data_IF_120642555085
#
_entry.id   IF_120642555085
#
_cell.length_a   1.000
_cell.length_b   1.000
_cell.length_c   1.000
_cell.angle_alpha   90.00
_cell.angle_beta   90.00
_cell.angle_gamma   90.00
#
_symmetry.space_group_name_H-M   'P 1'
#
loop_
_entity.id
_entity.type
_entity.pdbx_description
1 polymer ?
#
# COMPACT_ATOMS: atom_id res chain seq x y z
N UNK A 1 -8.28 -25.86 6.26
CA UNK A 1 -9.79 -25.54 6.79
C UNK A 1 -10.01 -26.71 7.69
N UNK A 2 -10.19 -26.22 8.93
CA UNK A 2 -10.63 -26.81 10.14
C UNK A 2 -11.90 -27.81 10.30
N UNK A 3 -12.10 -29.28 10.99
CA UNK A 3 -12.72 -29.93 10.35
C UNK A 3 -13.42 -29.55 10.76
N UNK A 4 -14.25 -28.47 11.89
CA UNK A 4 -15.84 -27.65 11.99
C UNK A 4 -16.55 -27.13 11.26
N UNK A 5 -15.20 -26.53 10.06
CA UNK A 5 -15.64 -25.90 9.12
C UNK A 5 -16.13 -27.02 8.26
N UNK A 6 -15.97 -28.18 8.18
CA UNK A 6 -15.90 -28.96 7.10
C UNK A 6 -17.23 -29.72 7.39
N UNK A 7 -17.71 -29.94 8.96
CA UNK A 7 -18.50 -30.39 9.38
C UNK A 7 -20.01 -29.72 8.73
N UNK A 8 -19.60 -28.43 8.74
CA UNK A 8 -20.73 -27.10 8.81
C UNK A 8 -21.02 -27.61 7.63
N UNK A 9 -19.97 -27.60 6.77
CA UNK A 9 -19.98 -27.33 4.74
C UNK A 9 -20.95 -28.88 4.64
N UNK A 10 -20.60 -29.65 4.83
CA UNK A 10 -21.22 -31.02 4.41
C UNK A 10 -23.11 -30.90 5.00
N UNK A 11 -22.92 -30.17 6.83
CA UNK A 11 -24.64 -30.20 7.06
C UNK A 11 -25.09 -29.27 6.00
N UNK A 12 -24.68 -28.01 4.87
CA UNK A 12 -25.45 -27.25 4.34
C UNK A 12 -25.48 -27.83 2.74
N UNK A 13 -24.29 -28.61 2.59
CA UNK A 13 -24.62 -29.45 1.17
C UNK A 13 -25.84 -29.80 0.63
N UNK A 14 -26.66 -30.44 1.35
CA UNK A 14 -27.87 -31.11 0.62
C UNK A 14 -28.63 -29.67 0.28
N UNK A 15 -28.76 -28.68 1.23
CA UNK A 15 -29.62 -27.33 0.79
C UNK A 15 -29.32 -26.66 -0.34
N UNK A 16 -28.02 -26.47 -0.18
CA UNK A 16 -27.76 -25.22 -1.04
C UNK A 16 -26.58 -25.69 -2.51
N UNK A 17 -26.03 -26.70 -2.28
CA UNK A 17 -25.73 -27.59 -3.44
C UNK A 17 -26.57 -27.52 -4.88
N UNK A 18 -27.38 -28.00 -4.85
CA UNK A 18 -28.51 -28.04 -6.18
C UNK A 18 -28.94 -26.79 -6.71
N UNK A 19 -28.62 -25.47 -5.68
CA UNK A 19 -28.98 -24.34 -6.14
C UNK A 19 -28.22 -23.49 -6.96
N UNK A 20 -28.52 -22.60 -7.99
CA UNK A 20 -28.20 -21.77 -8.68
C UNK A 20 -27.09 -20.66 -7.34
N UNK A 21 -26.53 -19.37 -7.42
CA UNK A 21 -25.95 -18.36 -7.32
C UNK A 21 -26.83 -17.65 -6.79
N UNK A 22 -28.09 -17.53 -8.15
CA UNK A 22 -29.21 -16.45 -7.48
C UNK A 22 -30.17 -16.89 -6.91
N UNK A 23 -30.20 -18.26 -6.49
CA UNK A 23 -31.05 -18.90 -5.63
C UNK A 23 -30.43 -18.42 -4.09
N UNK A 24 -29.76 -18.59 -3.49
CA UNK A 24 -28.87 -18.72 -2.37
C UNK A 24 -28.86 -16.81 -2.28
N UNK A 25 -28.25 -16.21 -3.12
CA UNK A 25 -28.37 -14.58 -2.52
C UNK A 25 -29.87 -14.23 -2.27
N UNK A 26 -30.87 -14.86 -3.42
CA UNK A 26 -31.94 -14.21 -3.07
C UNK A 26 -32.62 -14.69 -1.30
N UNK A 27 -32.06 -16.00 -0.86
CA UNK A 27 -32.00 -16.23 0.18
C UNK A 27 -31.87 -15.20 1.24
N UNK A 28 -30.43 -14.90 1.21
CA UNK A 28 -29.48 -13.75 2.01
C UNK A 28 -30.21 -13.01 1.91
N UNK A 29 -30.69 -12.49 1.09
CA UNK A 29 -32.06 -11.36 0.73
C UNK A 29 -33.16 -11.24 2.18
N UNK A 30 -33.42 -12.54 1.54
CA UNK A 30 -34.70 -12.38 2.88
C UNK A 30 -34.14 -12.79 3.75
N UNK A 31 -33.63 -13.25 4.80
CA UNK A 31 -33.06 -12.80 5.73
C UNK A 31 -33.19 -14.06 6.72
N UNK A 32 -34.09 -14.74 6.73
CA UNK A 32 -33.71 -16.25 7.46
C UNK A 32 -32.93 -16.83 7.65
N UNK A 33 -31.87 -17.21 6.91
CA UNK A 33 -30.85 -17.85 6.58
C UNK A 33 -29.71 -17.55 6.28
N UNK A 34 -29.30 -15.87 6.24
CA UNK A 34 -28.58 -15.17 5.44
C UNK A 34 -26.88 -15.84 5.85
N UNK A 35 -26.96 -15.86 7.39
CA UNK A 35 -25.60 -16.34 7.92
C UNK A 35 -25.32 -17.61 7.26
N UNK A 36 -25.90 -18.81 7.14
CA UNK A 36 -25.64 -20.11 6.77
C UNK A 36 -25.78 -20.35 5.35
N UNK A 37 -26.65 -19.37 4.48
CA UNK A 37 -26.59 -19.48 2.79
C UNK A 37 -25.16 -18.39 2.76
N UNK A 38 -24.49 -17.49 2.98
CA UNK A 38 -23.39 -16.86 2.98
C UNK A 38 -22.27 -17.63 3.34
N UNK A 39 -22.20 -18.32 4.18
CA UNK A 39 -21.20 -19.31 4.89
C UNK A 39 -20.87 -20.13 3.69
N UNK A 40 -22.18 -20.77 3.12
CA UNK A 40 -22.10 -22.23 2.31
C UNK A 40 -21.24 -21.62 0.79
N UNK A 41 -21.41 -20.22 0.72
CA UNK A 41 -20.81 -19.63 -0.66
C UNK A 41 -19.15 -19.43 -0.70
N UNK A 42 -18.42 -19.15 1.08
CA UNK A 42 -17.85 -19.05 1.13
C UNK A 42 -16.53 -20.08 1.47
N UNK A 43 -17.57 -21.14 2.34
CA UNK A 43 -16.52 -22.28 2.86
C UNK A 43 -16.75 -23.01 2.11
N UNK A 44 -17.96 -23.35 1.60
CA UNK A 44 -18.71 -24.65 0.62
C UNK A 44 -18.32 -24.05 -1.32
N UNK A 45 -18.84 -23.10 -1.54
CA UNK A 45 -18.75 -23.49 -3.32
C UNK A 45 -17.80 -22.57 -3.78
N UNK A 46 -17.50 -21.25 -2.82
CA UNK A 46 -16.35 -20.77 -2.86
C UNK A 46 -14.42 -20.84 -2.67
N UNK A 47 -14.78 -21.57 -1.96
CA UNK A 47 -13.66 -22.44 -0.75
C UNK A 47 -12.25 -22.17 -1.86
N UNK A 48 -12.63 -22.85 -2.58
CA UNK A 48 -11.35 -23.33 -3.41
C UNK A 48 -10.63 -22.46 -4.33
N UNK A 49 -11.66 -21.39 -4.94
CA UNK A 49 -11.35 -20.01 -5.66
C UNK A 49 -11.05 -19.11 -4.89
N UNK A 50 -11.38 -18.84 -3.68
CA UNK A 50 -10.93 -18.02 -2.72
C UNK A 50 -9.41 -18.21 -2.05
N UNK A 51 -9.35 -19.72 -1.79
CA UNK A 51 -7.50 -20.46 -1.64
C UNK A 51 -7.07 -20.13 -2.99
N UNK A 52 -7.35 -20.02 -3.95
CA UNK A 52 -6.56 -19.71 -5.39
C UNK A 52 -5.79 -18.16 -4.91
N UNK A 53 -6.88 -17.60 -4.81
CA UNK A 53 -6.87 -15.97 -5.47
C UNK A 53 -5.81 -15.73 -3.93
N UNK A 54 -6.08 -16.18 -2.93
CA UNK A 54 -4.90 -16.13 -1.25
C UNK A 54 -3.67 -16.66 -1.76
N UNK A 55 -3.33 -17.41 -2.14
CA UNK A 55 -2.19 -17.89 -2.18
C UNK A 55 -1.08 -17.40 -3.28
N UNK A 56 -1.99 -16.67 -4.18
CA UNK A 56 -1.42 -15.87 -5.52
C UNK A 56 -1.09 -14.00 -4.76
N UNK A 57 -1.98 -13.67 -3.78
CA UNK A 57 -1.81 -12.69 -3.39
C UNK A 57 -0.76 -12.18 -1.99
N UNK A 58 -1.31 -13.65 -0.64
CA UNK A 58 -0.70 -13.78 0.28
C UNK A 58 0.74 -13.53 0.14
N UNK A 59 1.45 -12.77 0.71
CA UNK A 59 2.74 -12.44 1.25
C UNK A 59 3.38 -13.51 2.20
N UNK A 60 2.37 -14.54 2.88
CA UNK A 60 2.82 -15.33 4.06
C UNK A 60 2.60 -14.37 5.25
N UNK A 61 1.85 -13.17 5.65
CA UNK A 61 2.11 -12.53 6.68
C UNK A 61 0.30 -12.90 7.71
N UNK A 62 -0.60 -12.81 6.00
CA UNK A 62 -1.75 -13.04 6.55
C UNK A 62 -1.91 -14.48 6.35
N UNK A 63 -2.95 -15.32 7.18
CA UNK A 63 -3.32 -16.60 7.22
C UNK A 63 -4.40 -16.65 6.77
N UNK A 64 -4.94 -17.70 6.03
CA UNK A 64 -6.12 -18.00 5.54
C UNK A 64 -6.85 -18.37 5.83
N UNK A 65 -6.71 -18.38 7.18
CA UNK A 65 -8.18 -18.37 7.91
C UNK A 65 -8.51 -16.71 8.63
N UNK A 66 -7.56 -16.29 8.49
CA UNK A 66 -7.76 -14.55 8.79
C UNK A 66 -8.18 -13.41 8.12
N UNK A 67 -8.03 -14.26 6.56
CA UNK A 67 -8.70 -13.80 5.51
C UNK A 67 -10.25 -14.41 5.24
N UNK A 68 -10.69 -15.20 5.15
CA UNK A 68 -11.58 -15.87 5.06
C UNK A 68 -12.60 -15.26 6.29
N UNK A 69 -11.97 -15.41 7.52
CA UNK A 69 -12.74 -14.70 8.14
C UNK A 69 -13.18 -12.93 8.02
N UNK A 70 -12.08 -12.32 7.91
CA UNK A 70 -12.10 -10.63 7.66
C UNK A 70 -13.23 -10.68 6.61
N UNK A 71 -13.36 -11.42 5.35
CA UNK A 71 -13.91 -11.97 3.99
C UNK A 71 -15.30 -12.00 4.63
N UNK A 72 -15.99 -12.85 5.68
CA UNK A 72 -17.10 -13.20 6.24
C UNK A 72 -17.61 -11.73 6.56
N UNK A 73 -17.26 -11.25 7.61
CA UNK A 73 -17.54 -10.16 8.93
C UNK A 73 -17.75 -9.17 7.75
N UNK A 74 -17.27 -8.78 6.65
CA UNK A 74 -17.05 -7.69 5.50
C UNK A 74 -18.53 -8.15 4.57
N UNK A 75 -18.70 -9.00 4.43
CA UNK A 75 -20.19 -9.54 3.50
C UNK A 75 -21.19 -9.92 4.49
N UNK A 76 -21.24 -9.84 5.44
CA UNK A 76 -22.28 -9.93 6.30
C UNK A 76 -22.62 -8.91 7.23
N UNK A 77 -21.85 -8.02 7.42
CA UNK A 77 -22.43 -6.64 7.70
C UNK A 77 -23.24 -5.89 6.89
N UNK A 78 -24.16 -5.03 7.40
CA UNK A 78 -25.25 -4.15 7.08
C UNK A 78 -26.01 -5.04 5.99
N UNK A 79 -26.55 -6.18 6.91
CA UNK A 79 -26.78 -7.35 6.41
C UNK A 79 -26.83 -7.74 4.97
N UNK A 80 -25.84 -8.41 5.15
CA UNK A 80 -25.07 -8.38 3.59
C UNK A 80 -25.55 -7.67 2.32
N UNK A 81 -25.31 -6.52 2.65
CA UNK A 81 -25.65 -5.47 1.27
C UNK A 81 -24.54 -5.54 -0.13
N UNK A 82 -23.85 -6.32 0.27
CA UNK A 82 -22.23 -6.08 -0.64
C UNK A 82 -23.10 -7.58 -1.70
N UNK A 83 -23.44 -8.35 -0.54
CA UNK A 83 -24.18 -9.69 -1.46
C UNK A 83 -25.71 -9.23 -2.95
N UNK A 84 -26.37 -8.46 -1.67
CA UNK A 84 -27.86 -8.30 -2.39
C UNK A 84 -27.55 -7.52 -3.35
N UNK A 85 -26.13 -6.67 -3.56
CA UNK A 85 -26.12 -5.79 -4.76
C UNK A 85 -25.48 -6.11 -5.73
N UNK A 86 -25.10 -7.40 -5.80
CA UNK A 86 -24.65 -8.03 -6.95
C UNK A 86 -25.98 -8.24 -8.15
N UNK A 87 -25.31 -7.43 -9.31
CA UNK A 87 -26.08 -7.75 -10.65
C UNK A 87 -25.71 -8.66 -11.28
N UNK A 88 -26.44 -9.64 -11.88
CA UNK A 88 -26.28 -10.42 -13.15
C UNK A 88 -25.79 -10.33 -13.72
N UNK A 89 -26.46 -9.02 -14.64
CA UNK A 89 -26.27 -8.66 -16.01
C UNK A 89 -24.96 -8.14 -16.30
N UNK A 90 -24.32 -7.70 -14.96
CA UNK A 90 -22.83 -6.91 -15.11
C UNK A 90 -21.72 -8.29 -15.31
N UNK A 91 -21.61 -9.24 -14.18
CA UNK A 91 -20.70 -10.02 -14.05
C UNK A 91 -21.49 -11.70 -13.64
N UNK A 92 -20.69 -12.38 -13.48
CA UNK A 92 -20.86 -13.83 -12.75
C UNK A 92 -20.30 -13.97 -11.74
N UNK A 93 -20.82 -14.40 -10.27
CA UNK A 93 -21.07 -14.14 -9.13
C UNK A 93 -19.86 -14.12 -8.75
N UNK A 94 -19.32 -15.40 -9.14
CA UNK A 94 -17.89 -15.65 -9.03
C UNK A 94 -16.86 -14.24 -9.43
N UNK A 95 -17.15 -13.60 -9.99
CA UNK A 95 -16.03 -12.60 -10.48
C UNK A 95 -16.32 -11.59 -9.73
N UNK A 96 -17.67 -11.14 -9.60
CA UNK A 96 -17.63 -10.09 -8.17
C UNK A 96 -17.26 -10.70 -6.91
N UNK A 97 -17.66 -11.44 -6.51
CA UNK A 97 -17.02 -12.47 -5.03
C UNK A 97 -15.28 -11.99 -5.12
N UNK A 98 -14.94 -12.81 -6.49
CA UNK A 98 -13.46 -12.55 -6.56
C UNK A 98 -12.70 -11.09 -6.50
N UNK A 99 -13.43 -10.29 -7.23
CA UNK A 99 -13.06 -8.68 -6.98
C UNK A 99 -12.97 -8.73 -5.67
N UNK A 100 -14.43 -8.66 -5.06
CA UNK A 100 -14.12 -7.89 -3.46
C UNK A 100 -12.76 -9.05 -2.18
N UNK A 101 -12.72 -10.16 -2.89
CA UNK A 101 -11.99 -11.00 -2.24
C UNK A 101 -10.33 -10.28 -2.55
N UNK A 102 -10.27 -10.26 -4.24
CA UNK A 102 -8.52 -9.51 -3.72
C UNK A 102 -8.49 -8.36 -3.46
N UNK A 103 -9.52 -7.30 -2.92
CA UNK A 103 -9.92 -6.36 -3.15
C UNK A 103 -9.70 -6.07 -1.21
N UNK A 104 -9.76 -6.72 -0.56
CA UNK A 104 -9.55 -7.22 0.59
C UNK A 104 -8.48 -7.69 1.18
N UNK A 105 -7.66 -8.43 0.56
CA UNK A 105 -6.65 -9.21 0.35
C UNK A 105 -5.64 -8.02 -0.09
N UNK A 106 -5.70 -7.11 -0.77
CA UNK A 106 -4.92 -5.93 -0.92
C UNK A 106 -5.21 -4.96 0.21
N UNK A 107 -6.13 -4.64 0.50
CA UNK A 107 -6.39 -3.92 1.83
C UNK A 107 -5.14 -4.35 3.18
N UNK A 108 -5.77 -5.53 3.51
CA UNK A 108 -5.20 -6.75 4.39
C UNK A 108 -4.10 -6.42 4.36
N UNK A 109 -3.11 -6.86 3.31
CA UNK A 109 -1.73 -6.59 2.97
C UNK A 109 -1.17 -4.96 3.26
N UNK A 110 -2.00 -4.54 2.94
CA UNK A 110 -2.02 -2.58 2.87
C UNK A 110 -1.92 -2.43 4.53
N UNK A 111 -2.52 -2.75 4.94
CA UNK A 111 -2.72 -2.92 6.74
C UNK A 111 -2.04 -3.10 7.54
N UNK A 112 -0.95 -4.59 6.79
CA UNK A 112 -0.31 -5.35 7.55
C UNK A 112 1.45 -5.04 6.90
N UNK A 113 1.80 -4.22 5.80
CA UNK A 113 2.57 -3.47 5.53
C UNK A 113 2.89 -2.68 4.61
N UNK A 114 3.43 -1.32 4.31
CA UNK A 114 3.32 -0.88 2.97
C UNK A 114 4.84 -1.34 2.16
N UNK A 115 5.87 -1.43 2.90
CA UNK A 115 6.86 -1.56 2.26
C UNK A 115 8.24 -2.33 2.73
N UNK A 116 8.41 -3.28 3.67
CA UNK A 116 9.36 -4.48 4.32
C UNK A 116 9.00 -5.30 2.96
N UNK A 117 8.32 -5.85 2.60
CA UNK A 117 7.89 -7.01 0.83
C UNK A 117 9.04 -6.45 -0.43
N UNK A 118 9.31 -4.97 0.14
CA UNK A 118 9.80 -4.37 -1.18
C UNK A 118 11.16 -4.86 -1.39
N UNK A 119 12.23 -5.12 0.16
CA UNK A 119 13.19 -5.89 0.41
C UNK A 119 13.74 -6.63 -0.47
N UNK A 120 12.31 -7.73 -0.75
CA UNK A 120 12.07 -9.04 -0.70
C UNK A 120 12.02 -9.50 -2.16
N UNK A 121 11.15 -8.36 -2.72
CA UNK A 121 10.49 -8.51 -3.81
C UNK A 121 11.37 -8.01 -4.87
N UNK A 122 12.52 -7.30 -4.67
CA UNK A 122 13.84 -6.88 -5.34
C UNK A 122 15.27 -7.57 -5.32
N UNK A 123 14.77 -7.87 -4.27
CA UNK A 123 16.36 -9.04 -3.91
C UNK A 123 15.98 -10.54 -5.11
N UNK A 124 14.65 -10.80 -5.52
CA UNK A 124 14.08 -11.99 -6.20
C UNK A 124 14.28 -11.23 -7.52
N UNK A 125 14.50 -9.84 -7.94
CA UNK A 125 14.69 -9.36 -9.28
C UNK A 125 16.58 -9.48 -9.35
N UNK A 126 17.21 -10.35 -10.47
CA UNK A 126 18.39 -10.14 -10.60
C UNK A 126 19.26 -8.86 -10.99
N UNK A 127 18.70 -8.06 -10.47
CA UNK A 127 19.32 -6.20 -10.56
C UNK A 127 19.99 -5.95 -9.84
N UNK A 128 21.35 -5.50 -9.33
CA UNK A 128 22.14 -4.91 -8.42
C UNK A 128 21.54 -3.36 -7.96
N UNK A 129 20.73 -3.74 -7.24
CA UNK A 129 19.87 -2.36 -6.81
C UNK A 129 20.42 -1.97 -5.46
N UNK A 130 20.92 -1.00 -4.78
CA UNK A 130 21.33 -0.03 -3.71
C UNK A 130 20.15 -0.78 -2.77
N UNK A 131 20.64 -1.80 -2.18
CA UNK A 131 19.63 -2.82 -0.94
C UNK A 131 19.53 -2.10 0.28
N UNK A 132 20.96 -1.49 1.02
CA UNK A 132 20.81 -0.03 2.12
C UNK A 132 20.18 0.49 1.85
N UNK A 133 20.19 1.59 0.48
CA UNK A 133 19.73 2.78 1.00
C UNK A 133 18.43 3.09 0.13
N UNK A 134 17.85 1.74 -0.20
CA UNK A 134 16.41 1.03 -0.49
C UNK A 134 15.32 1.08 1.07
N UNK A 135 16.70 -0.02 1.83
CA UNK A 135 16.19 0.26 3.59
C UNK A 135 16.06 0.85 3.99
N UNK A 136 16.64 1.76 4.21
CA UNK A 136 16.51 3.39 4.83
C UNK A 136 15.44 3.94 4.10
N UNK A 137 14.85 3.88 2.81
CA UNK A 137 13.78 5.04 2.49
C UNK A 137 12.48 3.97 2.82
N UNK A 138 12.04 2.77 2.79
CA UNK A 138 11.29 1.97 3.37
C UNK A 138 11.45 2.40 4.94
N UNK A 139 12.00 2.65 5.65
CA UNK A 139 11.91 2.12 7.35
C UNK A 139 11.43 4.08 7.46
N UNK A 140 12.60 4.96 6.51
CA UNK A 140 11.70 6.21 6.84
C UNK A 140 10.27 6.48 6.35
N UNK A 141 9.74 6.33 5.13
CA UNK A 141 8.41 6.17 4.78
C UNK A 141 7.21 5.43 6.32
N UNK A 142 8.15 4.08 6.49
CA UNK A 142 7.45 3.44 7.77
C UNK A 142 7.30 4.51 9.06
N UNK A 143 8.25 4.87 9.68
CA UNK A 143 8.21 5.70 10.51
C UNK A 143 7.76 7.21 10.58
N UNK A 144 7.73 7.78 9.58
CA UNK A 144 6.81 8.82 9.37
C UNK A 144 5.44 8.98 10.23
N UNK A 145 5.73 10.15 11.26
CA UNK A 145 4.11 9.78 11.92
C UNK A 145 3.10 10.13 11.56
N UNK A 146 2.96 10.95 10.93
CA UNK A 146 1.55 11.51 10.21
C UNK A 146 1.14 10.34 9.07
N UNK A 147 -0.24 9.42 9.69
CA UNK A 147 -0.73 8.28 8.73
C UNK A 147 -1.19 8.74 7.36
N UNK A 148 -1.65 10.30 7.16
CA UNK A 148 -2.25 10.89 6.16
C UNK A 148 -1.73 10.79 5.39
N UNK A 149 -0.04 11.56 5.63
CA UNK A 149 0.77 12.03 4.71
C UNK A 149 0.95 10.27 4.23
N UNK A 150 1.49 9.39 4.76
CA UNK A 150 2.09 7.86 4.42
C UNK A 150 1.00 7.52 3.62
N UNK A 151 -0.41 7.84 3.59
CA UNK A 151 -1.55 7.78 2.58
C UNK A 151 -1.45 7.78 1.66
N UNK A 152 -1.09 9.83 1.89
CA UNK A 152 -1.05 9.85 0.16
C UNK A 152 0.61 9.62 -0.64
N UNK A 153 1.45 9.31 0.10
CA UNK A 153 2.88 9.18 -0.39
C UNK A 153 2.65 7.74 -1.13
N UNK A 154 1.85 6.35 -0.38
CA UNK A 154 1.94 5.24 -0.65
C UNK A 154 0.72 5.51 -1.62
N UNK A 155 -0.30 5.93 -1.91
CA UNK A 155 -1.19 6.12 -2.78
C UNK A 155 -1.12 6.62 -4.01
N UNK A 156 0.07 8.11 -3.96
CA UNK A 156 0.76 8.17 -5.05
C UNK A 156 1.93 7.21 -5.62
N UNK A 157 2.85 6.33 -4.84
CA UNK A 157 3.35 5.27 -5.83
C UNK A 157 2.81 4.20 -6.13
N UNK A 158 1.51 3.81 -5.80
CA UNK A 158 0.98 2.85 -6.31
C UNK A 158 -0.08 3.67 -7.64
N UNK A 159 0.14 4.89 -8.34
CA UNK A 159 -0.02 5.39 -9.36
C UNK A 159 -1.32 6.55 -9.04
N UNK A 160 -2.04 6.35 -8.57
CA UNK A 160 -3.10 7.41 -7.95
C UNK A 160 -3.34 8.67 -8.29
N UNK A 161 -3.90 9.27 -8.87
CA UNK A 161 -3.88 10.76 -9.09
C UNK A 161 -3.95 11.49 -8.01
N UNK A 162 -3.78 13.01 -7.48
CA UNK A 162 -3.85 13.55 -6.63
C UNK A 162 -5.66 13.62 -6.20
N UNK A 163 -6.22 14.03 -7.55
CA UNK A 163 -7.88 13.98 -7.65
C UNK A 163 -8.67 12.67 -6.94
N UNK A 164 -8.12 11.99 -7.08
CA UNK A 164 -8.66 10.21 -6.85
C UNK A 164 -8.40 9.76 -5.02
N UNK A 165 -6.72 10.49 -4.90
CA UNK A 165 -6.03 10.47 -3.95
C UNK A 165 -6.97 11.24 -2.65
N UNK A 166 -7.42 12.71 -3.09
CA UNK A 166 -8.02 13.73 -2.22
C UNK A 166 -9.46 12.49 -2.12
N UNK A 167 -10.40 11.92 -2.56
CA UNK A 167 -11.59 11.61 -2.76
C UNK A 167 -11.59 10.50 -1.66
N UNK A 168 -10.62 10.00 -2.19
CA UNK A 168 -10.39 8.25 -0.89
C UNK A 168 -9.86 9.03 0.42
N UNK A 169 -9.09 10.12 0.61
CA UNK A 169 -8.83 10.25 1.52
C UNK A 169 -9.83 11.28 2.74
N UNK A 170 -11.17 11.80 1.98
CA UNK A 170 -12.14 12.66 1.98
C UNK A 170 -12.70 11.58 2.89
N UNK A 171 -13.16 10.49 2.22
CA UNK A 171 -13.85 9.65 2.51
C UNK A 171 -13.40 8.87 3.97
N UNK A 172 -12.25 8.19 3.81
CA UNK A 172 -11.58 8.36 4.90
C UNK A 172 -11.72 8.72 6.17
N UNK A 173 -11.06 10.67 6.56
CA UNK A 173 -11.35 11.27 7.05
C UNK A 173 -13.19 11.66 7.54
N UNK A 174 -13.68 11.31 6.79
CA UNK A 174 -15.30 11.57 7.23
C UNK A 174 -15.59 10.35 7.76
N UNK A 175 -14.91 9.17 7.71
CA UNK A 175 -15.58 7.61 8.38
C UNK A 175 -15.18 7.97 9.95
N UNK A 176 -13.60 8.22 9.99
CA UNK A 176 -12.76 8.79 11.27
C UNK A 176 -13.72 9.83 12.18
N UNK A 177 -14.49 10.54 11.60
CA UNK A 177 -15.04 12.10 11.95
C UNK A 177 -14.29 12.92 12.68
N UNK A 178 -12.86 12.77 11.51
CA UNK A 178 -12.01 14.08 11.78
C UNK A 178 -11.97 15.09 10.36
N UNK A 179 -13.33 15.04 9.41
CA UNK A 179 -13.64 15.70 8.45
C UNK A 179 -15.34 16.27 8.03
N UNK A 180 -16.03 16.95 8.20
CA UNK A 180 -17.42 17.45 7.93
C UNK A 180 -17.91 16.44 6.90
N UNK A 181 -19.05 15.92 7.11
CA UNK A 181 -19.60 15.01 6.09
C UNK A 181 -19.77 15.97 4.37
N UNK A 182 -20.20 17.21 4.75
CA UNK A 182 -20.18 18.60 3.86
C UNK A 182 -18.85 18.84 2.88
N UNK A 183 -17.86 18.73 3.29
CA UNK A 183 -16.20 19.23 3.15
C UNK A 183 -15.55 18.14 2.82
N UNK A 184 -14.91 18.67 1.60
CA UNK A 184 -13.74 17.12 0.51
C UNK A 184 -12.33 18.19 0.59
N UNK A 185 -11.47 17.66 0.60
CA UNK A 185 -10.15 17.42 0.42
C UNK A 185 -9.78 17.87 -0.71
N UNK A 186 -9.22 18.88 -1.44
CA UNK A 186 -8.78 19.41 -2.54
C UNK A 186 -7.31 18.92 -3.51
N UNK A 187 -7.54 18.56 -4.63
CA UNK A 187 -5.94 18.11 -5.08
C UNK A 187 -4.78 18.53 -4.78
N UNK A 188 -4.94 19.52 -4.77
CA UNK A 188 -3.91 21.15 -4.32
C UNK A 188 -3.36 20.73 -3.02
N UNK A 189 -4.62 20.08 -2.24
CA UNK A 189 -3.96 19.96 -0.78
C UNK A 189 -2.82 18.71 -0.61
N UNK A 190 -3.76 17.54 -1.70
CA UNK A 190 -2.94 16.36 -1.46
C UNK A 190 -1.76 16.63 -2.01
N UNK A 191 -1.19 17.66 -3.44
CA UNK A 191 0.12 17.66 -3.84
C UNK A 191 1.18 18.31 -2.63
N UNK A 192 0.65 19.41 -2.09
CA UNK A 192 1.58 20.02 -1.08
C UNK A 192 1.28 19.02 0.08
N UNK A 193 0.74 17.98 0.34
CA UNK A 193 1.21 17.26 1.28
C UNK A 193 2.10 15.95 0.91
N UNK A 194 1.89 15.39 -0.11
CA UNK A 194 2.99 15.08 -0.99
C UNK A 194 4.23 15.58 -1.01
N UNK A 195 4.49 16.66 -1.08
CA UNK A 195 5.90 17.53 -1.19
C UNK A 195 6.91 17.78 -0.27
N UNK A 196 5.75 18.14 1.10
CA UNK A 196 6.09 17.93 2.43
C UNK A 196 7.11 16.33 2.91
N UNK A 197 5.87 15.33 2.27
CA UNK A 197 6.17 14.22 3.14
C UNK A 197 7.77 13.84 2.25
N UNK A 198 7.30 14.05 0.92
CA UNK A 198 8.78 13.60 -0.07
C UNK A 198 10.22 14.57 0.57
N UNK A 199 10.05 15.77 1.24
CA UNK A 199 10.98 16.26 1.76
C UNK A 199 11.32 16.05 3.01
N UNK A 200 10.08 15.18 4.25
CA UNK A 200 10.81 15.14 5.64
C UNK A 200 11.47 13.92 5.65
N UNK A 201 10.97 12.85 4.37
CA UNK A 201 11.39 11.66 4.47
C UNK A 201 12.84 11.90 3.80
N UNK A 202 13.42 12.46 3.04
CA UNK A 202 14.57 12.91 2.61
C UNK A 202 15.31 13.03 3.86
N UNK A 203 15.04 13.73 4.12
CA UNK A 203 16.12 14.50 5.46
C UNK A 203 16.27 13.37 6.10
N UNK A 204 15.20 12.51 6.72
CA UNK A 204 15.09 11.42 7.16
C UNK A 204 16.22 10.32 7.10
N UNK A 205 16.20 10.15 5.19
CA UNK A 205 17.00 9.39 4.77
C UNK A 205 18.66 9.78 4.91
N UNK A 206 18.79 11.08 5.12
CA UNK A 206 20.06 11.90 4.94
C UNK A 206 21.00 11.46 6.69
N UNK A 207 20.35 10.97 7.40
CA UNK A 207 20.55 11.11 8.87
C UNK A 207 20.56 12.31 9.44
N UNK A 208 21.00 12.12 11.12
CA UNK A 208 20.71 13.42 11.88
C UNK A 208 21.43 14.22 11.42
N UNK A 209 21.48 15.16 10.64
CA UNK A 209 22.16 16.46 10.07
C UNK A 209 22.39 17.33 11.74
N UNK A 210 23.76 17.31 12.19
CA UNK A 210 24.04 17.97 13.31
C UNK A 210 23.50 19.32 12.71
N UNK A 211 21.99 19.63 13.70
CA UNK A 211 22.13 21.17 13.87
C UNK A 211 22.76 21.80 14.97
N UNK A 212 23.60 21.99 14.76
CA UNK A 212 24.86 23.68 14.79
C UNK A 212 24.37 24.35 14.02
N UNK A 213 23.54 25.23 13.87
CA UNK A 213 23.95 26.25 14.70
C UNK A 213 22.50 27.22 14.81
N UNK A 214 22.50 27.92 15.70
CA UNK A 214 21.80 28.79 17.09
C UNK A 214 20.90 29.62 15.74
N UNK A 215 19.61 29.90 16.32
CA UNK A 215 18.97 31.49 16.39
C UNK A 215 20.07 32.25 17.24
N UNK A 216 20.33 33.82 16.60
CA UNK A 216 21.13 34.40 17.70
C UNK A 216 22.14 35.42 17.13
N UNK A 217 21.44 36.47 17.19
CA UNK A 217 21.56 38.37 16.40
C UNK A 217 22.84 38.33 17.33
N UNK A 218 23.79 38.73 16.07
CA UNK A 218 24.49 40.69 16.40
C UNK A 218 25.90 40.65 16.22
N UNK A 219 26.03 41.33 15.78
CA UNK A 219 27.45 42.24 16.12
C UNK A 219 29.21 41.91 15.03
N UNK A 220 28.89 43.01 13.89
CA UNK A 220 30.47 43.02 13.40
C UNK A 220 31.82 43.42 14.73
N UNK A 221 32.74 43.02 14.02
CA UNK A 221 34.36 43.38 14.25
C UNK A 221 35.59 42.51 13.06
N UNK A 222 35.76 44.05 12.76
CA UNK A 222 36.59 44.07 11.53
C UNK A 222 38.37 43.42 12.00
N UNK A 223 38.98 43.09 12.06
CA UNK A 223 40.61 42.73 11.14
C UNK A 223 41.91 41.66 11.41
N UNK A 224 42.29 41.45 9.64
CA UNK A 224 43.26 42.03 9.33
C UNK A 224 44.85 41.43 9.96
N UNK A 225 45.42 40.51 9.27
CA UNK A 225 46.85 40.02 9.23
C UNK A 225 47.24 38.65 8.99
N UNK A 226 47.53 38.19 7.73
CA UNK A 226 48.70 38.90 6.71
C UNK A 226 49.27 37.47 6.57
N UNK A 227 49.59 36.59 5.45
CA UNK A 227 50.82 36.40 4.25
C UNK A 227 51.25 34.65 5.04
N UNK A 228 51.05 34.27 4.35
CA UNK A 228 51.18 33.61 3.11
C UNK A 228 52.01 32.23 2.33
N UNK A 229 51.64 31.67 1.36
CA UNK A 229 51.26 30.54 0.28
C UNK A 229 51.81 29.47 0.08
N UNK A 230 51.05 27.82 -0.04
CA UNK A 230 52.00 27.65 -1.00
C UNK A 230 51.11 26.29 -1.92
N UNK A 231 51.24 26.66 -3.29
CA UNK A 231 51.31 25.55 -4.69
C UNK A 231 49.91 24.79 -4.99
N UNK A 232 49.66 25.03 -6.22
CA UNK A 232 48.65 24.78 -7.24
C UNK A 232 48.97 23.15 -7.63
N UNK A 233 47.64 22.39 -8.00
CA UNK A 233 47.29 21.43 -8.80
C UNK A 233 47.87 20.35 -9.18
N UNK A 234 47.67 18.99 -8.88
CA UNK A 234 47.29 18.26 -10.02
C UNK A 234 46.55 17.82 -10.00
N UNK A 235 45.20 17.80 -10.55
CA UNK A 235 44.06 16.95 -10.00
C UNK A 235 43.92 15.19 -11.35
N UNK A 236 43.77 14.19 -9.96
CA UNK A 236 43.33 13.26 -11.29
C UNK A 236 42.05 12.55 -10.72
N UNK A 237 41.17 12.89 -11.77
CA UNK A 237 39.72 12.53 -11.68
C UNK A 237 40.11 11.15 -11.62
N UNK A 238 39.03 10.39 -10.92
CA UNK A 238 38.43 9.13 -11.05
C UNK A 238 37.66 9.06 -12.27
N UNK A 239 37.74 8.84 -13.22
CA UNK A 239 36.81 7.83 -14.46
C UNK A 239 35.64 7.84 -13.29
N UNK A 240 34.42 8.32 -14.01
CA UNK A 240 33.02 8.78 -13.47
C UNK A 240 32.43 7.63 -14.45
N UNK A 241 32.42 5.73 -13.82
CA UNK A 241 31.55 5.20 -14.46
C UNK A 241 30.29 5.43 -14.32
N UNK A 242 29.53 6.17 -15.62
CA UNK A 242 28.32 6.15 -15.16
C UNK A 242 27.55 5.27 -15.29
N UNK A 243 26.47 5.28 -13.96
CA UNK A 243 25.65 4.41 -13.59
C UNK A 243 24.82 4.23 -15.28
N UNK A 244 24.95 3.43 -15.93
CA UNK A 244 24.65 2.80 -17.15
C UNK A 244 22.59 2.61 -16.62
N UNK A 245 21.62 3.06 -16.79
CA UNK A 245 20.22 3.08 -16.37
C UNK A 245 19.88 1.77 -17.07
N UNK A 246 19.91 0.67 -16.17
CA UNK A 246 19.84 -1.01 -15.72
C UNK A 246 18.08 -0.61 -16.38
N UNK A 247 17.67 -1.01 -17.65
CA UNK A 247 16.61 -1.20 -18.22
C UNK A 247 15.43 -2.10 -17.38
N UNK A 248 14.91 -1.74 -16.63
CA UNK A 248 13.95 -2.64 -16.31
C UNK A 248 12.80 -3.03 -16.91
N UNK A 249 12.81 -3.93 -17.98
CA UNK A 249 11.45 -4.43 -18.36
C UNK A 249 10.91 -5.70 -17.43
N UNK A 250 11.73 -6.50 -16.65
CA UNK A 250 10.98 -7.53 -15.73
C UNK A 250 10.22 -7.49 -14.43
N UNK A 251 10.30 -5.92 -14.07
CA UNK A 251 9.66 -5.78 -12.51
C UNK A 251 8.22 -6.15 -13.21
N UNK A 252 7.42 -7.11 -12.65
CA UNK A 252 5.81 -7.11 -13.30
C UNK A 252 5.20 -6.54 -12.07
N UNK A 253 5.12 -5.59 -11.35
CA UNK A 253 4.72 -5.18 -9.97
C UNK A 253 5.57 -3.38 -9.67
N UNK A 254 4.22 -2.67 -10.46
CA UNK A 254 4.41 -1.60 -11.11
C UNK A 254 4.29 -0.27 -9.76
N UNK A 255 4.28 -1.08 -8.21
CA UNK A 255 4.18 -0.34 -7.13
C UNK A 255 5.95 -0.35 -6.94
N UNK A 256 6.46 -1.56 -7.22
CA UNK A 256 8.00 -1.83 -7.23
C UNK A 256 9.12 -1.10 -7.48
N UNK A 257 8.66 -0.83 -8.88
CA UNK A 257 9.18 0.06 -10.30
C UNK A 257 8.97 1.49 -9.53
N UNK A 258 7.91 2.31 -9.21
CA UNK A 258 7.85 3.25 -8.50
C UNK A 258 8.29 3.68 -7.57
N UNK A 259 8.43 2.85 -6.52
CA UNK A 259 9.49 2.89 -5.44
C UNK A 259 10.58 3.24 -5.61
N UNK A 260 11.49 2.12 -6.58
CA UNK A 260 12.73 2.06 -7.26
C UNK A 260 13.13 3.57 -8.44
N UNK A 261 11.78 4.21 -8.78
CA UNK A 261 11.93 5.61 -9.63
C UNK A 261 12.30 6.55 -8.21
N UNK A 262 11.33 6.62 -7.14
CA UNK A 262 11.60 7.30 -6.10
C UNK A 262 12.96 7.19 -5.32
N UNK A 263 13.16 6.52 -5.05
CA UNK A 263 14.65 5.80 -4.53
C UNK A 263 15.68 6.82 -5.26
N UNK A 264 15.63 6.52 -7.21
CA UNK A 264 16.66 7.28 -7.60
C UNK A 264 16.57 8.94 -7.73
N UNK A 265 14.96 9.20 -8.06
CA UNK A 265 15.13 10.51 -7.66
C UNK A 265 15.47 11.40 -6.35
N UNK A 266 15.23 11.00 -5.18
CA UNK A 266 15.72 10.93 -3.96
C UNK A 266 16.83 10.93 -3.64
N UNK A 267 17.83 10.21 -4.50
CA UNK A 267 19.55 9.88 -5.12
C UNK A 267 20.03 11.13 -5.87
N UNK A 268 19.59 11.51 -6.77
CA UNK A 268 20.26 12.60 -7.98
C UNK A 268 20.06 13.88 -7.78
N UNK A 269 18.85 13.95 -6.38
CA UNK A 269 19.08 15.65 -5.63
C UNK A 269 19.99 15.52 -4.77
N UNK A 270 21.06 14.92 -4.41
CA UNK A 270 21.90 14.86 -3.16
C UNK A 270 23.38 15.35 -3.91
N UNK A 271 23.58 15.25 -5.90
CA UNK A 271 24.61 15.59 -6.45
C UNK A 271 24.59 17.11 -6.78
N UNK A 272 23.57 17.64 -6.78
CA UNK A 272 23.73 19.15 -7.60
C UNK A 272 23.92 19.93 -6.12
#
# INVERSE_FOLDING_TARGET
MNDVIQAAVKRLEPKYKPRSDKEIITEIGLGDSSGDALFYLLFGRYAEMLEAIFRRQSSGRIEFDDFMLELDIRLFVNRCAAIISFDENKASFKTYLGTIAHNLLYDMSAKEMPTRDILEALRQTDCGFDEYGMSILVDAINSYPNKDSRYVLLKTIEGYKSKEIAAMLTRRRQEEGTLDKGKSLTPAYIDTVRSRTLKAIRRMMAGPCEQAESCGVSACQVSLGVTEPFALAKASTPTLLKPEAASFTDITNPFITNIYILYNQMKEDYDE
#
